data_IF_734523771359
#
_entry.id   IF_734523771359
#
_cell.length_a   1.000
_cell.length_b   1.000
_cell.length_c   1.000
_cell.angle_alpha   90.00
_cell.angle_beta   90.00
_cell.angle_gamma   90.00
#
_symmetry.space_group_name_H-M   'P 1'
#
loop_
_entity.id
_entity.type
_entity.pdbx_description
1 polymer ?
#
# COMPACT_ATOMS: atom_id res chain seq x y z
N UNK A 1 1.79 6.33 14.62
CA UNK A 1 1.40 6.89 12.98
C UNK A 1 0.30 6.38 12.21
N UNK A 2 -0.40 5.96 12.52
CA UNK A 2 -1.56 6.02 11.88
C UNK A 2 -2.67 7.27 11.69
N UNK A 3 -3.08 7.18 13.71
CA UNK A 3 -3.59 9.08 13.86
C UNK A 3 -3.52 9.91 12.96
N UNK A 4 -2.56 10.32 12.36
CA UNK A 4 -2.21 11.44 11.97
C UNK A 4 -2.43 11.52 9.78
N UNK A 5 -3.09 10.21 9.46
CA UNK A 5 -2.91 9.55 8.42
C UNK A 5 -4.27 10.12 7.46
N UNK A 6 -5.53 10.28 8.19
CA UNK A 6 -6.73 10.82 7.83
C UNK A 6 -6.58 12.49 8.01
N UNK A 7 -6.17 13.69 9.07
CA UNK A 7 -5.95 14.84 9.42
C UNK A 7 -4.96 15.47 7.56
N UNK A 8 -3.73 14.34 7.85
CA UNK A 8 -3.10 14.59 6.31
C UNK A 8 -3.92 14.56 4.98
N UNK A 9 -4.61 13.48 4.83
CA UNK A 9 -5.16 13.16 3.22
C UNK A 9 -6.59 14.45 3.23
N UNK A 10 -7.09 14.95 4.74
CA UNK A 10 -7.81 16.08 4.19
C UNK A 10 -7.30 17.34 4.10
N UNK A 11 -6.30 17.57 4.57
CA UNK A 11 -5.53 18.80 4.58
C UNK A 11 -4.89 18.76 2.64
N UNK A 12 -4.58 17.62 2.52
CA UNK A 12 -4.13 17.84 0.92
C UNK A 12 -5.52 17.28 0.13
N UNK A 13 -6.94 17.07 0.20
CA UNK A 13 -7.49 17.45 -0.40
C UNK A 13 -8.47 18.93 -0.33
N UNK A 14 -8.52 19.85 0.81
CA UNK A 14 -8.32 20.69 1.06
C UNK A 14 -7.24 21.99 -0.33
N UNK A 15 -6.14 21.47 0.20
CA UNK A 15 -5.26 22.50 -1.12
C UNK A 15 -5.34 22.00 -2.31
N UNK A 16 -6.02 20.71 -2.67
CA UNK A 16 -6.04 20.78 -3.88
C UNK A 16 -7.42 20.74 -4.66
N UNK A 17 -8.71 20.89 -3.60
CA UNK A 17 -9.92 21.48 -4.01
C UNK A 17 -9.69 22.46 -5.41
N UNK A 18 -10.40 22.48 -6.26
CA UNK A 18 -10.79 23.41 -7.09
C UNK A 18 -9.37 23.89 -7.89
N UNK A 19 -8.45 23.10 -7.57
CA UNK A 19 -7.17 23.32 -8.14
C UNK A 19 -6.85 22.59 -10.16
N UNK A 20 -7.81 21.65 -10.30
CA UNK A 20 -7.40 20.46 -11.20
C UNK A 20 -6.04 19.70 -10.86
N UNK A 21 -5.60 19.53 -10.22
CA UNK A 21 -4.19 18.95 -9.81
C UNK A 21 -4.54 17.96 -9.39
N UNK A 22 -4.05 16.68 -9.78
CA UNK A 22 -4.06 15.16 -9.06
C UNK A 22 -3.44 14.63 -7.49
N UNK A 23 -4.44 14.01 -7.04
CA UNK A 23 -3.84 13.62 -6.13
C UNK A 23 -3.76 12.13 -6.30
N UNK A 24 -2.81 11.58 -5.76
CA UNK A 24 -2.50 10.14 -6.38
C UNK A 24 -1.91 9.38 -5.24
N UNK A 25 -2.43 8.94 -4.03
CA UNK A 25 -2.45 7.82 -3.19
C UNK A 25 -1.70 6.13 -3.60
N UNK A 26 -1.05 5.91 -2.69
CA UNK A 26 -0.78 4.56 -2.55
C UNK A 26 -1.68 3.98 -1.26
N UNK A 27 -2.39 2.89 -2.00
CA UNK A 27 -3.42 2.01 -1.30
C UNK A 27 -3.11 1.13 -0.76
N UNK A 28 -4.11 0.55 -0.01
CA UNK A 28 -3.99 -0.60 0.83
C UNK A 28 -3.05 -1.79 0.62
N UNK A 29 -2.50 -1.96 1.37
CA UNK A 29 -1.87 -3.75 1.68
C UNK A 29 -2.54 -4.46 2.01
N UNK A 30 -3.88 -3.93 2.27
CA UNK A 30 -4.53 -5.06 2.89
C UNK A 30 -5.53 -5.75 1.64
N UNK A 31 -5.00 -7.05 1.09
CA UNK A 31 -6.20 -7.63 0.90
C UNK A 31 -7.68 -7.71 1.08
N UNK A 32 -8.48 -7.66 0.53
CA UNK A 32 -10.39 -7.34 0.70
C UNK A 32 -10.83 -9.18 2.32
N UNK A 33 -9.60 -9.38 2.59
CA UNK A 33 -10.02 -10.46 3.52
C UNK A 33 -9.74 -11.88 2.33
N UNK A 34 -9.92 -13.40 2.44
CA UNK A 34 -9.90 -14.26 2.05
C UNK A 34 -10.95 -14.41 1.43
N UNK A 35 -11.04 -13.86 0.02
CA UNK A 35 -12.00 -13.73 -1.05
C UNK A 35 -12.77 -15.04 -1.82
N UNK A 36 -11.09 -16.00 -1.67
CA UNK A 36 -11.43 -16.87 -2.46
C UNK A 36 -11.26 -17.25 -3.91
N UNK A 37 -10.33 -15.79 -4.40
CA UNK A 37 -10.37 -15.21 -5.80
C UNK A 37 -9.22 -14.14 -5.21
N UNK A 38 -8.82 -14.00 -6.84
CA UNK A 38 -7.72 -12.65 -6.59
C UNK A 38 -8.58 -11.34 -6.64
N UNK A 39 -8.24 -10.40 -5.76
CA UNK A 39 -8.89 -9.27 -5.11
C UNK A 39 -8.54 -8.25 -6.97
N UNK A 40 -10.04 -7.09 -6.86
CA UNK A 40 -9.78 -5.96 -7.95
C UNK A 40 -9.95 -5.19 -7.44
N UNK A 41 -9.72 -3.96 -7.98
CA UNK A 41 -10.23 -2.57 -7.97
C UNK A 41 -11.58 -2.31 -7.26
N UNK A 42 -12.85 -3.28 -7.81
CA UNK A 42 -13.93 -3.04 -7.57
C UNK A 42 -14.22 -3.71 -6.46
N UNK A 43 -13.46 -4.53 -5.77
CA UNK A 43 -13.34 -4.44 -4.12
C UNK A 43 -13.05 -3.80 -2.88
N UNK A 44 -14.17 -3.38 -2.27
CA UNK A 44 -14.18 -2.43 -1.50
C UNK A 44 -12.68 -2.60 -0.34
N UNK A 45 -12.35 -1.34 0.31
CA UNK A 45 -11.08 -1.72 1.28
C UNK A 45 -11.72 -1.66 2.63
N UNK A 46 -11.14 -2.49 2.85
CA UNK A 46 -11.52 -3.24 4.47
C UNK A 46 -11.74 -2.50 5.32
N UNK A 47 -12.60 -2.07 6.07
CA UNK A 47 -12.77 -1.02 7.37
C UNK A 47 -11.04 -1.22 8.10
N UNK A 48 -10.92 -0.09 8.58
CA UNK A 48 -9.96 1.28 9.31
C UNK A 48 -10.92 1.33 10.75
N UNK A 49 -9.74 1.28 11.95
CA UNK A 49 -10.56 1.58 13.34
C UNK A 49 -9.40 1.49 14.20
N UNK A 50 -9.67 1.52 15.55
CA UNK A 50 -8.67 1.65 16.59
C UNK A 50 -8.42 0.26 16.87
N UNK A 51 -9.51 -0.96 16.75
CA UNK A 51 -9.12 -1.99 16.78
C UNK A 51 -7.69 -3.23 15.70
N UNK A 52 -7.92 -2.26 14.68
CA UNK A 52 -6.74 -2.53 14.04
C UNK A 52 -4.81 -1.69 14.36
N UNK A 53 -5.25 -1.31 14.91
CA UNK A 53 -3.70 -0.62 15.91
C UNK A 53 -2.74 -1.60 15.78
N UNK A 54 -1.23 -1.36 15.43
CA UNK A 54 -0.52 -1.83 15.10
C UNK A 54 -0.38 -3.35 14.03
N UNK A 55 -1.40 -2.99 13.26
CA UNK A 55 -1.13 -3.74 12.24
C UNK A 55 -1.54 -2.99 10.50
N UNK A 56 -0.93 -3.39 9.63
CA UNK A 56 -1.61 -2.65 8.39
C UNK A 56 -3.12 -2.19 8.23
N UNK A 57 -3.52 -2.81 8.74
CA UNK A 57 -5.36 -2.59 8.65
C UNK A 57 -5.25 -0.94 9.04
N UNK A 58 -5.21 -0.52 9.46
CA UNK A 58 -4.97 0.66 10.28
C UNK A 58 -4.90 1.75 8.96
N UNK A 59 -4.12 1.43 7.99
CA UNK A 59 -3.56 1.96 7.15
C UNK A 59 -4.98 2.71 5.78
N UNK A 60 -5.47 1.69 5.91
CA UNK A 60 -7.14 1.86 5.01
C UNK A 60 -8.09 3.35 5.32
N UNK A 61 -7.72 3.72 5.94
CA UNK A 61 -8.24 4.99 6.50
C UNK A 61 -7.91 6.48 4.75
N UNK A 62 -6.05 6.16 4.73
CA UNK A 62 -6.19 6.81 3.61
C UNK A 62 -6.94 6.35 2.33
N UNK A 63 -6.77 4.99 2.03
CA UNK A 63 -7.96 4.93 0.51
C UNK A 63 -9.39 5.05 0.62
N UNK A 64 -9.81 4.83 1.76
CA UNK A 64 -10.93 5.34 2.04
C UNK A 64 -11.47 7.42 2.10
N UNK A 65 -10.75 7.63 2.31
CA UNK A 65 -10.29 8.97 3.03
C UNK A 65 -10.62 10.24 1.39
N UNK A 66 -9.10 9.27 0.30
CA UNK A 66 -8.56 9.94 -0.85
C UNK A 66 -9.58 9.56 -2.08
N UNK A 67 -10.03 8.40 -1.59
CA UNK A 67 -11.49 8.10 -2.34
C UNK A 67 -12.96 8.63 -2.75
N UNK A 68 -13.29 9.40 -1.09
CA UNK A 68 -13.95 10.49 -0.91
C UNK A 68 -13.99 11.75 -0.93
N UNK A 69 -12.40 12.07 -1.55
CA UNK A 69 -11.91 13.37 -1.85
C UNK A 69 -12.83 13.77 -3.27
N UNK A 70 -12.72 12.57 -3.74
CA UNK A 70 -13.43 12.56 -5.22
C UNK A 70 -14.84 13.02 -5.12
N UNK A 71 -15.73 12.54 -4.46
CA UNK A 71 -16.99 13.12 -4.31
C UNK A 71 -17.16 14.81 -3.83
N UNK A 72 -15.89 15.49 -3.33
CA UNK A 72 -15.55 16.88 -2.85
C UNK A 72 -14.45 17.68 -4.28
N UNK A 73 -14.78 17.13 -5.42
CA UNK A 73 -14.31 18.00 -6.89
C UNK A 73 -13.15 17.83 -6.63
N UNK A 74 -11.85 16.77 -5.74
CA UNK A 74 -10.81 16.59 -5.74
C UNK A 74 -10.34 15.37 -6.87
N UNK A 75 -9.50 16.15 -7.74
CA UNK A 75 -9.19 14.88 -8.78
C UNK A 75 -7.66 13.50 -8.11
N UNK A 76 -8.74 12.92 -7.30
CA UNK A 76 -8.09 12.12 -6.60
C UNK A 76 -7.96 10.76 -6.81
N UNK A 77 -6.51 9.48 -6.82
CA UNK A 77 -6.75 8.69 -7.06
C UNK A 77 -5.77 7.88 -6.08
N UNK A 78 -6.50 6.57 -6.26
CA UNK A 78 -5.81 5.15 -5.20
C UNK A 78 -4.73 4.37 -6.12
N UNK A 79 -3.53 4.56 -5.74
CA UNK A 79 -2.80 2.81 -6.64
C UNK A 79 -2.57 1.56 -5.59
N UNK A 80 -3.61 0.82 -5.91
CA UNK A 80 -3.56 -0.30 -4.85
C UNK A 80 -1.98 -1.11 -5.19
N UNK A 81 -0.73 -1.13 -4.22
CA UNK A 81 0.42 -1.44 -4.63
C UNK A 81 0.49 -3.33 -4.31
N UNK A 82 1.27 -3.61 -4.49
CA UNK A 82 1.85 -4.89 -4.16
C UNK A 82 2.10 -5.33 -2.59
N UNK A 83 2.07 -6.25 -1.96
CA UNK A 83 2.76 -6.13 -0.35
C UNK A 83 4.30 -6.62 -0.71
N UNK A 84 4.87 -6.75 -1.80
CA UNK A 84 6.56 -6.32 -1.39
C UNK A 84 6.64 -5.72 -3.24
N UNK A 85 7.00 -4.47 -2.23
CA UNK A 85 7.85 -3.17 -3.45
C UNK A 85 8.98 -3.72 -3.03
N UNK A 86 9.94 -3.69 -4.16
CA UNK A 86 11.27 -4.04 -4.21
C UNK A 86 11.89 -3.22 -5.38
N UNK A 87 13.44 -3.02 -4.83
CA UNK A 87 14.53 -1.88 -5.72
C UNK A 87 15.45 -2.33 -5.25
N UNK A 88 16.57 -2.02 -6.49
CA UNK A 88 17.83 -2.76 -5.68
C UNK A 88 18.66 -1.81 -5.30
N UNK A 89 17.76 -0.52 -5.09
CA UNK A 89 18.26 0.27 -3.90
C UNK A 89 17.90 0.02 -2.61
N UNK A 90 17.12 -1.14 -2.18
CA UNK A 90 17.05 -1.86 -0.84
C UNK A 90 18.16 -2.27 0.03
N UNK A 91 17.91 -1.32 1.33
CA UNK A 91 19.36 -1.83 2.14
C UNK A 91 18.53 -2.74 3.20
N UNK A 92 17.26 -2.80 3.74
CA UNK A 92 16.65 -3.14 4.68
C UNK A 92 15.01 -3.71 4.31
N UNK A 93 14.66 -4.45 4.61
CA UNK A 93 13.19 -5.03 4.61
C UNK A 93 13.04 -6.83 4.06
N UNK A 94 11.87 -7.17 3.56
CA UNK A 94 11.93 -8.23 3.83
C UNK A 94 12.34 -8.98 2.74
N UNK A 95 12.66 -8.96 1.85
CA UNK A 95 13.33 -9.12 0.32
C UNK A 95 14.49 -9.31 1.21
N UNK A 96 15.76 -7.97 1.03
CA UNK A 96 16.93 -8.06 1.62
C UNK A 96 16.99 -8.77 2.61
N UNK A 97 16.67 -8.86 3.76
CA UNK A 97 16.47 -10.08 4.53
C UNK A 97 16.63 -11.33 4.71
N UNK A 98 15.65 -11.77 3.49
CA UNK A 98 15.06 -12.92 3.15
C UNK A 98 15.91 -13.66 2.19
N UNK A 99 16.97 -12.88 1.28
CA UNK A 99 18.14 -13.11 0.68
C UNK A 99 19.13 -13.22 1.38
N UNK A 100 19.44 -12.59 2.43
CA UNK A 100 20.54 -12.88 3.48
C UNK A 100 20.51 -13.79 4.12
N UNK A 101 19.18 -14.39 4.88
CA UNK A 101 19.19 -15.71 5.35
C UNK A 101 19.48 -16.87 4.64
N UNK A 102 19.11 -16.52 3.29
CA UNK A 102 18.80 -17.80 2.20
C UNK A 102 20.40 -18.33 2.37
N UNK A 103 21.14 -17.21 1.67
CA UNK A 103 22.43 -17.20 1.66
C UNK A 103 23.41 -17.73 2.92
N UNK A 104 22.81 -17.01 4.36
CA UNK A 104 23.48 -17.53 5.28
C UNK A 104 23.29 -18.86 5.55
N UNK A 105 21.81 -19.81 5.50
CA UNK A 105 21.38 -21.09 5.78
C UNK A 105 21.43 -21.71 5.14
N UNK A 106 21.76 -21.66 3.69
CA UNK A 106 22.01 -22.74 2.26
C UNK A 106 19.71 -22.90 1.92
N UNK A 107 19.24 -22.55 2.41
CA UNK A 107 17.63 -22.81 2.02
C UNK A 107 16.83 -21.49 2.73
N UNK A 108 15.87 -21.67 2.13
CA UNK A 108 14.49 -20.75 1.77
C UNK A 108 13.28 -21.19 2.53
N UNK A 109 12.45 -21.06 3.04
CA UNK A 109 11.03 -21.77 3.87
C UNK A 109 10.09 -20.72 2.95
N UNK A 110 9.09 -21.41 2.48
CA UNK A 110 7.61 -20.84 2.40
C UNK A 110 6.47 -21.48 3.04
N UNK A 111 5.81 -20.33 4.09
CA UNK A 111 4.78 -21.05 4.88
C UNK A 111 3.92 -21.66 3.95
N UNK A 112 3.33 -23.12 5.23
CA UNK A 112 2.93 -24.01 4.42
C UNK A 112 3.35 -25.01 3.50
N UNK A 113 1.94 -25.29 2.12
CA UNK A 113 2.57 -26.21 1.50
C UNK A 113 3.23 -25.22 0.23
N UNK A 114 3.43 -24.29 0.50
CA UNK A 114 3.58 -23.31 -0.85
C UNK A 114 3.13 -22.99 -1.83
N UNK A 115 1.88 -22.70 -1.58
CA UNK A 115 0.73 -22.79 -2.38
C UNK A 115 0.67 -20.57 -2.22
N UNK A 116 1.29 -20.00 -1.01
CA UNK A 116 1.03 -18.85 -1.32
C UNK A 116 1.19 -17.87 -2.61
N UNK A 117 0.45 -17.02 -2.97
CA UNK A 117 0.64 -16.37 -4.07
C UNK A 117 0.94 -14.86 -3.58
N UNK A 118 2.27 -15.23 -3.47
CA UNK A 118 2.83 -13.62 -3.27
C UNK A 118 2.63 -12.82 -4.39
N UNK A 119 2.46 -11.06 -4.24
CA UNK A 119 2.64 -10.64 -5.63
C UNK A 119 3.59 -9.75 -4.82
N UNK A 120 4.64 -9.32 -5.71
CA UNK A 120 6.25 -8.61 -6.03
C UNK A 120 5.90 -7.45 -7.01
N UNK A 121 6.46 -6.41 -7.24
CA UNK A 121 6.63 -5.46 -8.31
C UNK A 121 7.81 -4.93 -7.93
N UNK A 122 8.89 -4.47 -9.08
CA UNK A 122 10.13 -3.88 -8.97
C UNK A 122 10.07 -2.20 -9.22
N UNK A 123 10.25 -1.94 -7.94
CA UNK A 123 10.16 -0.05 -8.14
C UNK A 123 11.48 0.79 -9.31
N UNK A 124 10.80 0.53 -10.08
CA UNK A 124 12.34 1.77 -11.21
C UNK A 124 11.76 3.53 -11.25
N UNK A 125 12.30 3.75 -10.18
CA UNK A 125 12.85 5.57 -10.40
C UNK A 125 13.84 5.78 -11.40
N UNK A 126 13.02 7.20 -12.46
CA UNK A 126 14.16 7.42 -13.02
C UNK A 126 13.83 9.00 -12.72
N UNK A 127 14.53 9.51 -11.51
CA UNK A 127 14.95 11.14 -11.19
C UNK A 127 15.66 11.44 -12.30
N UNK A 128 15.16 12.18 -13.08
CA UNK A 128 15.60 13.48 -13.45
C UNK A 128 15.79 14.77 -12.63
N UNK A 129 18.02 14.54 -12.28
CA UNK A 129 17.92 15.98 -11.95
C UNK A 129 17.49 17.04 -12.41
N UNK A 130 16.79 17.90 -11.62
CA UNK A 130 16.47 19.56 -12.28
C UNK A 130 17.55 20.01 -12.23
#
# INVERSE_FOLDING_TARGET
MAAAELPIMLAYGEALAGTGKPLVAAGSIGLPGNLGRPATEGDPALPAGDEYEGTLRVRNVVETAVIGLAEQGVWSSVVRIANIVHSTTDRAGFLPTLIALAKEKGLAGSPGDGANLVRLVELRQRIKHA
#
